data_IF_543314443065
#
_entry.id   IF_543314443065
#
_cell.length_a   1.000
_cell.length_b   1.000
_cell.length_c   1.000
_cell.angle_alpha   90.00
_cell.angle_beta   90.00
_cell.angle_gamma   90.00
#
_symmetry.space_group_name_H-M   'P 1'
#
loop_
_entity.id
_entity.type
_entity.pdbx_description
1 polymer ?
#
# COMPACT_ATOMS: atom_id res chain seq x y z
N UNK A 1 -32.26 -52.57 42.77
CA UNK A 1 -33.12 -52.88 41.88
C UNK A 1 -32.58 -52.59 40.13
N UNK A 2 -31.56 -52.98 40.00
CA UNK A 2 -31.28 -53.35 38.51
C UNK A 2 -30.88 -51.69 37.42
N UNK A 3 -30.03 -51.69 37.58
CA UNK A 3 -29.24 -51.79 36.25
C UNK A 3 -29.65 -50.97 34.92
N UNK A 4 -28.60 -50.40 34.19
CA UNK A 4 -27.81 -50.91 32.69
C UNK A 4 -27.14 -49.96 32.38
N UNK A 5 -26.06 -50.74 32.60
CA UNK A 5 -24.65 -50.14 31.39
C UNK A 5 -25.13 -50.65 30.10
N UNK A 6 -24.74 -49.80 29.17
CA UNK A 6 -24.04 -50.13 27.78
C UNK A 6 -24.00 -49.13 26.95
N UNK A 7 -22.59 -48.88 26.60
CA UNK A 7 -22.01 -48.58 25.29
C UNK A 7 -23.01 -47.41 24.43
N UNK A 8 -21.97 -46.32 24.35
CA UNK A 8 -21.47 -45.67 22.97
C UNK A 8 -19.96 -45.51 23.34
N UNK A 9 -19.70 -46.52 22.88
CA UNK A 9 -18.11 -46.30 22.26
C UNK A 9 -18.56 -45.82 20.60
N UNK A 10 -18.50 -44.68 20.39
CA UNK A 10 -18.33 -44.11 19.06
C UNK A 10 -16.94 -43.02 18.76
N UNK A 11 -15.65 -43.68 18.85
CA UNK A 11 -14.78 -43.23 17.78
C UNK A 11 -15.02 -41.87 17.62
N UNK A 12 -14.80 -41.30 18.61
CA UNK A 12 -14.03 -39.78 17.85
C UNK A 12 -12.45 -40.30 17.79
N UNK A 13 -12.46 -40.73 16.85
CA UNK A 13 -11.24 -40.32 15.83
C UNK A 13 -10.86 -39.32 16.19
N UNK A 14 -10.44 -38.69 16.72
CA UNK A 14 -9.64 -37.51 16.50
C UNK A 14 -8.69 -37.52 15.45
N UNK A 15 -9.35 -36.61 14.17
CA UNK A 15 -8.40 -36.64 13.00
C UNK A 15 -7.77 -35.92 13.20
N UNK A 16 -6.26 -35.46 13.76
CA UNK A 16 -5.69 -34.98 13.95
C UNK A 16 -5.30 -34.83 12.42
N UNK A 17 -5.93 -33.70 11.91
CA UNK A 17 -5.30 -32.90 10.92
C UNK A 17 -4.34 -32.12 11.41
N UNK A 18 -3.02 -32.40 11.56
CA UNK A 18 -2.19 -31.86 11.85
C UNK A 18 -2.30 -30.31 11.89
N UNK A 19 -2.26 -29.52 12.91
CA UNK A 19 -2.53 -28.32 12.82
C UNK A 19 -1.22 -27.69 11.89
N UNK A 20 -2.12 -27.11 10.80
CA UNK A 20 -0.67 -26.38 9.89
C UNK A 20 -0.02 -25.79 10.96
N UNK A 21 0.97 -25.51 11.03
CA UNK A 21 1.64 -24.98 12.08
C UNK A 21 1.72 -23.40 10.95
N UNK A 22 0.76 -22.50 11.65
CA UNK A 22 1.16 -21.03 11.33
C UNK A 22 2.54 -20.33 11.67
N UNK A 23 3.39 -20.14 10.56
CA UNK A 23 4.82 -19.60 11.08
C UNK A 23 4.57 -18.08 11.61
N UNK A 24 3.88 -18.20 12.67
CA UNK A 24 3.28 -17.15 13.53
C UNK A 24 4.95 -16.31 13.71
N UNK A 25 4.95 -14.95 13.18
CA UNK A 25 6.13 -14.44 13.53
C UNK A 25 6.15 -12.59 14.05
N UNK A 26 6.53 -12.72 15.17
CA UNK A 26 6.42 -11.35 15.73
C UNK A 26 7.75 -10.45 14.89
N UNK A 27 7.28 -9.04 14.44
CA UNK A 27 8.32 -8.06 13.95
C UNK A 27 8.40 -6.92 15.19
N UNK A 28 9.68 -6.68 15.19
CA UNK A 28 10.06 -5.77 16.38
C UNK A 28 11.30 -5.12 16.08
N UNK A 29 11.30 -4.06 16.98
CA UNK A 29 12.83 -2.70 16.76
C UNK A 29 13.20 -3.28 17.37
N UNK A 30 14.91 -3.82 16.22
CA UNK A 30 16.35 -4.38 17.50
C UNK A 30 16.75 -3.77 18.69
N UNK A 31 16.32 -2.40 18.98
CA UNK A 31 16.65 -1.65 20.00
C UNK A 31 15.74 -1.73 21.02
N UNK A 32 14.46 -1.56 20.94
CA UNK A 32 13.67 -1.27 21.92
C UNK A 32 12.86 -2.22 22.22
N UNK A 33 12.93 -3.29 21.27
CA UNK A 33 12.30 -4.78 21.74
C UNK A 33 10.64 -4.35 21.55
N UNK A 34 9.80 -3.58 20.83
CA UNK A 34 8.99 -3.13 20.58
C UNK A 34 8.37 -3.66 19.20
N UNK A 35 7.25 -3.74 19.71
CA UNK A 35 6.46 -4.20 17.93
C UNK A 35 6.56 -3.58 16.66
N UNK A 36 6.48 -3.28 15.70
CA UNK A 36 6.72 -2.60 14.65
C UNK A 36 4.88 -2.80 13.90
N UNK A 37 4.54 -1.54 14.07
CA UNK A 37 2.85 -1.65 13.33
C UNK A 37 3.55 -1.77 12.22
N UNK A 38 2.14 -2.09 11.00
CA UNK A 38 2.05 -2.02 9.49
C UNK A 38 3.74 -2.14 8.95
N UNK A 39 4.38 -3.35 9.20
CA UNK A 39 5.08 -3.68 8.10
C UNK A 39 4.54 -4.61 7.23
N UNK A 40 4.77 -4.00 5.48
CA UNK A 40 4.64 -5.07 4.81
C UNK A 40 5.42 -6.00 4.69
N UNK A 41 5.12 -6.78 4.79
CA UNK A 41 5.75 -8.47 4.28
C UNK A 41 4.92 -8.77 3.14
N UNK A 42 5.84 -8.75 1.81
CA UNK A 42 6.22 -9.07 0.24
C UNK A 42 6.26 -10.49 0.13
N UNK A 43 6.00 -11.16 -0.52
CA UNK A 43 6.38 -12.65 -1.09
C UNK A 43 6.40 -12.79 -2.27
N UNK A 44 8.17 -12.53 -2.70
CA UNK A 44 8.61 -11.87 -4.12
C UNK A 44 8.03 -12.79 -5.59
N UNK A 45 7.67 -13.93 -5.40
CA UNK A 45 7.75 -14.55 -6.93
C UNK A 45 6.06 -14.82 -6.31
N UNK A 46 5.54 -15.47 -5.31
CA UNK A 46 3.99 -15.37 -5.55
C UNK A 46 3.68 -14.06 -5.68
N UNK A 47 3.54 -13.14 -5.71
CA UNK A 47 3.59 -11.44 -5.52
C UNK A 47 2.56 -11.31 -4.77
N UNK A 48 2.54 -11.88 -3.31
CA UNK A 48 1.42 -11.55 -1.89
C UNK A 48 1.85 -10.47 -1.01
N UNK A 49 0.82 -9.98 -0.70
CA UNK A 49 1.95 -9.08 0.30
C UNK A 49 0.72 -8.94 1.31
N UNK A 50 0.90 -8.78 2.81
CA UNK A 50 0.28 -8.26 3.30
C UNK A 50 0.88 -7.23 4.62
N UNK A 51 -0.27 -6.18 4.68
CA UNK A 51 0.59 -5.20 6.10
C UNK A 51 0.02 -5.72 7.07
N UNK A 52 1.10 -6.08 8.75
CA UNK A 52 0.94 -6.39 9.68
C UNK A 52 -0.06 -4.96 10.68
N UNK A 53 -1.22 -5.82 11.62
CA UNK A 53 -1.70 -4.91 12.38
C UNK A 53 -0.69 -4.01 13.62
N UNK A 54 -1.33 -3.52 14.63
CA UNK A 54 -0.88 -2.60 15.32
C UNK A 54 0.40 -3.90 16.21
N UNK A 55 -0.16 -4.92 16.59
CA UNK A 55 0.55 -6.02 17.23
C UNK A 55 1.85 -6.43 16.69
N UNK A 56 2.38 -6.00 15.26
CA UNK A 56 3.37 -6.75 14.60
C UNK A 56 3.28 -8.17 14.26
N UNK A 57 2.19 -8.75 14.32
CA UNK A 57 2.28 -10.35 14.13
C UNK A 57 2.00 -10.50 12.60
N UNK A 58 2.17 -11.63 11.98
CA UNK A 58 2.34 -11.88 10.95
C UNK A 58 1.96 -13.67 11.18
N UNK A 59 1.57 -14.48 10.23
CA UNK A 59 1.62 -15.32 9.76
C UNK A 59 1.80 -15.95 8.15
N UNK A 60 2.57 -16.31 8.46
CA UNK A 60 2.99 -17.16 6.77
C UNK A 60 2.00 -18.70 6.79
N UNK A 61 1.73 -18.83 5.55
CA UNK A 61 0.89 -20.45 5.94
C UNK A 61 1.70 -20.87 5.07
N UNK A 62 1.69 -22.51 5.27
CA UNK A 62 2.14 -23.49 4.70
C UNK A 62 3.79 -24.13 5.42
N UNK A 63 4.20 -25.04 4.87
CA UNK A 63 6.03 -25.21 4.93
C UNK A 63 7.02 -24.56 4.35
N UNK A 64 7.30 -23.89 5.22
CA UNK A 64 8.33 -22.69 4.75
C UNK A 64 9.78 -23.33 4.35
N UNK A 65 9.65 -24.54 4.78
CA UNK A 65 11.09 -25.43 4.49
C UNK A 65 10.96 -25.94 3.02
N UNK A 66 9.51 -25.82 2.33
CA UNK A 66 9.72 -26.27 1.22
C UNK A 66 9.22 -25.14 -0.05
N UNK A 67 9.35 -23.83 0.96
CA UNK A 67 9.14 -22.78 -0.05
C UNK A 67 10.27 -21.85 -0.16
N UNK A 68 10.74 -22.27 -1.97
CA UNK A 68 11.54 -21.72 -2.42
C UNK A 68 11.60 -20.14 -3.15
N UNK A 69 11.25 -19.19 -1.89
CA UNK A 69 10.78 -17.89 -2.36
C UNK A 69 11.33 -16.98 -1.53
N UNK A 70 11.56 -15.57 -1.47
CA UNK A 70 11.78 -14.68 -1.14
C UNK A 70 10.96 -13.74 0.19
N UNK A 71 10.41 -13.83 1.59
CA UNK A 71 9.91 -12.44 1.97
C UNK A 71 10.70 -11.49 1.94
N UNK A 72 10.38 -10.39 2.00
CA UNK A 72 10.73 -8.98 2.22
C UNK A 72 9.73 -8.31 3.53
N UNK A 73 10.28 -7.76 4.30
CA UNK A 73 10.12 -6.39 5.09
C UNK A 73 10.24 -5.31 5.00
N UNK A 74 9.52 -4.55 4.87
CA UNK A 74 9.77 -2.98 4.68
C UNK A 74 8.23 -2.30 5.21
N UNK A 75 9.26 -1.24 6.03
CA UNK A 75 8.38 -0.26 6.60
C UNK A 75 9.36 1.11 6.90
N UNK A 76 8.66 2.23 6.95
CA UNK A 76 9.01 3.55 6.77
C UNK A 76 9.79 3.64 7.74
N UNK A 77 11.46 4.47 8.07
CA UNK A 77 12.21 4.85 8.56
C UNK A 77 12.79 2.94 9.31
N UNK A 78 12.97 1.88 8.75
CA UNK A 78 13.41 0.98 9.01
C UNK A 78 13.98 0.65 7.69
N UNK A 79 15.03 -0.17 7.88
CA UNK A 79 15.89 -1.12 7.11
C UNK A 79 15.20 -2.05 6.61
N UNK A 80 14.56 -2.17 5.74
CA UNK A 80 14.44 -3.18 4.58
C UNK A 80 15.21 -4.55 4.14
N UNK A 81 15.15 -5.97 4.49
CA UNK A 81 15.30 -6.96 5.59
C UNK A 81 14.57 -7.53 4.11
N UNK A 82 15.81 -8.77 3.48
CA UNK A 82 15.15 -10.14 2.76
C UNK A 82 15.68 -11.40 3.33
N UNK A 83 14.82 -12.23 3.57
CA UNK A 83 15.15 -13.59 3.70
C UNK A 83 14.33 -14.79 2.95
N UNK A 84 15.07 -15.81 2.47
CA UNK A 84 14.45 -16.95 1.74
C UNK A 84 13.54 -17.70 2.87
N UNK A 85 12.20 -17.86 2.33
CA UNK A 85 11.42 -18.42 3.04
C UNK A 85 10.99 -19.59 4.22
N UNK A 86 12.26 -20.70 3.80
CA UNK A 86 13.17 -21.64 4.31
C UNK A 86 13.92 -21.50 5.76
N UNK A 87 14.70 -19.95 5.52
CA UNK A 87 15.31 -19.93 6.33
C UNK A 87 14.25 -18.96 7.41
N UNK A 88 13.22 -18.82 7.32
CA UNK A 88 12.62 -18.10 8.74
C UNK A 88 11.90 -19.49 9.57
N UNK A 89 12.16 -20.86 9.01
CA UNK A 89 11.29 -22.41 9.95
C UNK A 89 12.05 -22.12 11.25
N UNK A 90 11.18 -21.93 11.88
CA UNK A 90 11.08 -22.04 13.38
C UNK A 90 11.45 -20.55 14.23
N UNK A 91 12.08 -19.68 13.27
CA UNK A 91 12.05 -18.15 13.66
C UNK A 91 10.69 -17.77 13.99
N UNK A 92 10.49 -16.98 15.44
CA UNK A 92 9.77 -16.85 16.06
C UNK A 92 9.82 -14.82 16.07
N UNK A 93 10.92 -14.31 15.77
CA UNK A 93 10.96 -12.98 15.57
C UNK A 93 11.46 -12.28 14.27
N UNK A 94 11.59 -11.08 14.11
CA UNK A 94 12.17 -10.89 13.51
C UNK A 94 12.62 -9.38 13.77
N UNK A 95 14.02 -9.01 13.92
CA UNK A 95 14.15 -7.36 14.62
C UNK A 95 14.72 -6.59 13.27
N UNK A 96 14.49 -5.51 13.22
CA UNK A 96 14.08 -4.35 12.01
C UNK A 96 15.42 -3.33 12.78
N UNK A 97 16.47 -3.00 12.32
CA UNK A 97 16.86 -1.81 12.24
C UNK A 97 16.61 -0.50 11.70
N UNK A 98 16.08 0.49 12.60
CA UNK A 98 16.10 1.71 12.07
C UNK A 98 16.81 2.61 12.04
N UNK A 99 16.39 3.14 10.65
CA UNK A 99 17.24 4.10 10.05
C UNK A 99 17.22 5.75 10.67
N UNK A 100 18.03 6.17 11.09
CA UNK A 100 18.21 7.63 11.24
C UNK A 100 18.30 8.05 10.02
N UNK A 101 16.84 8.93 9.54
CA UNK A 101 16.40 10.15 8.91
C UNK A 101 16.53 11.53 9.88
N UNK A 102 17.64 11.77 9.18
CA UNK A 102 18.35 13.25 9.03
C UNK A 102 16.67 14.09 8.59
N UNK A 103 16.04 15.05 9.32
CA UNK A 103 15.19 15.40 8.67
C UNK A 103 15.74 17.06 7.37
N UNK A 104 15.38 16.78 6.14
CA UNK A 104 15.84 18.40 5.63
C UNK A 104 15.00 18.80 5.64
N UNK A 105 15.14 19.55 6.75
CA UNK A 105 14.45 20.76 7.45
C UNK A 105 14.39 21.93 6.71
N UNK A 106 13.49 22.91 5.69
CA UNK A 106 13.23 24.10 5.21
C UNK A 106 13.59 24.89 6.20
N UNK A 107 14.12 26.15 6.18
CA UNK A 107 14.29 26.93 7.42
C UNK A 107 13.15 28.33 6.59
N UNK A 108 12.54 28.02 5.36
CA UNK A 108 12.17 29.21 4.59
C UNK A 108 10.71 29.40 5.28
N UNK A 109 10.61 31.03 5.53
CA UNK A 109 8.92 31.40 5.63
C UNK A 109 8.82 31.56 4.15
N UNK A 110 8.33 30.34 3.74
CA UNK A 110 7.90 30.65 2.44
C UNK A 110 6.35 31.35 2.00
N UNK A 111 6.43 32.29 1.22
CA UNK A 111 5.49 33.32 0.55
C UNK A 111 4.53 32.98 -0.81
N UNK A 112 5.30 31.83 -1.27
CA UNK A 112 4.13 31.85 -2.66
C UNK A 112 4.34 30.20 -2.79
N UNK A 113 3.02 30.28 -3.37
CA UNK A 113 2.40 28.61 -3.69
C UNK A 113 2.75 28.33 -5.12
N UNK A 114 2.80 27.41 -5.35
CA UNK A 114 2.59 27.04 -6.91
C UNK A 114 2.28 25.60 -6.70
N UNK A 115 1.27 25.19 -7.85
CA UNK A 115 0.41 23.84 -7.88
C UNK A 115 0.98 23.70 -9.10
N UNK A 116 0.97 22.34 -8.93
CA UNK A 116 1.50 21.01 -10.23
C UNK A 116 0.44 20.14 -10.09
N UNK A 117 0.33 19.85 -11.38
CA UNK A 117 -0.43 19.16 -12.05
C UNK A 117 -2.18 19.22 -11.22
N UNK A 118 -2.18 20.94 -11.69
CA UNK A 118 -3.89 21.39 -11.68
C UNK A 118 -4.78 20.45 -12.28
N UNK A 119 -5.13 18.65 -11.53
CA UNK A 119 -6.66 18.47 -12.26
C UNK A 119 -7.90 18.88 -11.98
N UNK A 120 -8.95 18.48 -12.53
CA UNK A 120 -10.30 18.58 -12.38
C UNK A 120 -10.68 17.26 -12.12
N UNK A 121 -11.46 16.71 -11.04
CA UNK A 121 -11.48 15.86 -10.92
C UNK A 121 -12.61 15.01 -11.06
N UNK A 122 -13.56 16.13 -12.15
CA UNK A 122 -14.76 15.86 -12.63
C UNK A 122 -14.27 15.21 -14.02
N UNK A 123 -13.40 15.38 -14.74
CA UNK A 123 -12.55 15.09 -15.72
C UNK A 123 -11.84 13.38 -15.72
N UNK A 124 -11.54 13.26 -14.09
CA UNK A 124 -11.12 11.61 -14.05
C UNK A 124 -11.70 10.51 -14.43
N UNK A 125 -11.47 10.00 -15.77
CA UNK A 125 -12.31 8.77 -16.06
C UNK A 125 -11.45 7.31 -15.97
N UNK A 126 -10.22 7.13 -15.61
CA UNK A 126 -9.47 6.11 -15.44
C UNK A 126 -8.87 6.25 -13.83
N UNK A 127 -8.87 5.00 -13.72
CA UNK A 127 -7.97 4.48 -11.99
C UNK A 127 -7.45 3.89 -11.98
N UNK A 128 -5.90 3.85 -11.50
CA UNK A 128 -5.13 2.64 -11.02
C UNK A 128 -5.38 2.01 -10.04
N UNK A 129 -4.46 1.04 -9.22
CA UNK A 129 -4.45 0.02 -7.81
C UNK A 129 -6.00 -0.89 -7.88
N UNK A 130 -6.83 -1.43 -9.35
CA UNK A 130 -7.48 -2.10 -9.27
C UNK A 130 -7.03 -3.63 -9.68
N UNK A 131 -7.38 -4.36 -9.53
CA UNK A 131 -7.32 -5.86 -10.85
C UNK A 131 -8.62 -5.52 -11.66
N UNK A 132 -8.47 -5.50 -13.46
CA UNK A 132 -9.06 -6.27 -14.10
C UNK A 132 -9.32 -7.74 -14.73
N UNK A 133 -10.40 -7.95 -15.56
CA UNK A 133 -10.21 -9.53 -15.69
C UNK A 133 -8.97 -9.90 -16.63
N UNK A 134 -8.46 -8.59 -17.16
CA UNK A 134 -7.37 -8.69 -17.83
C UNK A 134 -5.91 -8.91 -17.23
N UNK A 135 -5.77 -8.03 -16.30
CA UNK A 135 -4.46 -7.39 -15.26
C UNK A 135 -4.85 -7.24 -14.16
N UNK A 136 -3.81 -8.04 -13.26
CA UNK A 136 -3.23 -7.48 -11.76
C UNK A 136 -2.60 -6.52 -11.83
N UNK A 137 -2.96 -5.83 -10.29
CA UNK A 137 -2.29 -4.50 -9.63
C UNK A 137 -1.16 -5.45 -8.87
N UNK A 138 -0.07 -5.14 -9.48
CA UNK A 138 1.19 -6.22 -8.69
C UNK A 138 2.47 -4.74 -8.78
N UNK A 139 1.67 -3.67 -7.84
CA UNK A 139 2.39 -2.86 -7.67
C UNK A 139 2.11 -2.80 -5.63
N UNK A 140 3.49 -2.58 -4.95
CA UNK A 140 3.12 -2.40 -3.31
C UNK A 140 2.96 -0.29 -3.32
N UNK A 141 3.62 0.62 -4.17
CA UNK A 141 3.07 1.85 -4.02
C UNK A 141 3.10 2.02 -5.88
N UNK A 142 2.58 3.08 -6.07
CA UNK A 142 2.87 4.26 -7.30
C UNK A 142 3.31 5.47 -6.68
N UNK A 143 4.02 5.98 -7.93
CA UNK A 143 4.69 7.13 -7.71
C UNK A 143 4.18 7.43 -8.59
N UNK A 144 4.16 9.42 -8.84
CA UNK A 144 4.07 9.88 -9.69
C UNK A 144 5.47 11.41 -9.49
N UNK A 145 5.97 11.25 -10.33
CA UNK A 145 7.05 12.54 -10.70
C UNK A 145 6.27 13.98 -10.79
N UNK A 146 7.36 14.79 -9.87
CA UNK A 146 7.12 16.38 -10.20
C UNK A 146 8.59 16.98 -10.30
N UNK A 147 8.26 17.76 -11.17
CA UNK A 147 9.51 18.99 -11.31
C UNK A 147 9.00 20.53 -10.67
N UNK A 148 9.86 21.09 -9.84
CA UNK A 148 10.06 22.39 -9.33
C UNK A 148 11.10 23.27 -10.20
N UNK A 149 11.26 24.42 -10.24
CA UNK A 149 11.54 25.38 -10.75
C UNK A 149 13.10 25.61 -10.05
N UNK A 150 12.88 25.29 -8.70
CA UNK A 150 13.91 25.55 -7.89
C UNK A 150 14.21 24.39 -6.68
N UNK A 151 15.39 24.16 -5.96
CA UNK A 151 16.08 23.31 -5.03
C UNK A 151 15.36 24.02 -3.79
N UNK A 152 15.01 23.90 -2.27
CA UNK A 152 14.72 23.81 -0.74
C UNK A 152 13.21 24.23 -1.16
N UNK A 153 12.26 23.79 -1.94
CA UNK A 153 11.00 24.40 -1.83
C UNK A 153 10.27 23.08 -0.55
N UNK A 154 9.36 24.03 -0.11
CA UNK A 154 9.00 22.72 0.65
C UNK A 154 7.24 22.43 0.34
N UNK A 155 7.65 21.31 0.14
CA UNK A 155 6.64 20.48 0.37
C UNK A 155 5.05 21.02 1.21
N UNK A 156 3.89 21.59 0.92
CA UNK A 156 2.80 22.09 1.72
C UNK A 156 1.74 21.22 1.85
N UNK A 157 1.33 20.82 0.47
CA UNK A 157 -0.02 19.95 0.02
C UNK A 157 -0.16 18.68 -0.90
N UNK A 158 -0.68 17.85 -0.73
CA UNK A 158 -0.93 17.09 -1.47
C UNK A 158 -2.57 16.75 -2.40
N UNK A 159 -3.10 16.93 -3.27
CA UNK A 159 -4.23 16.62 -3.08
C UNK A 159 -4.25 15.41 -4.60
N UNK A 160 -5.53 14.35 -3.59
CA UNK A 160 -5.65 12.79 -4.64
C UNK A 160 -6.71 12.78 -4.93
N UNK A 161 -7.08 12.43 -6.20
CA UNK A 161 -8.45 11.57 -6.38
C UNK A 161 -8.59 10.19 -6.61
N UNK A 162 -9.69 9.61 -6.07
CA UNK A 162 -9.52 8.31 -6.17
C UNK A 162 -11.15 7.89 -6.61
N UNK A 163 -11.33 6.84 -6.91
CA UNK A 163 -12.74 6.24 -7.20
C UNK A 163 -13.45 5.96 -5.50
N UNK A 164 -14.33 6.39 -5.45
CA UNK A 164 -14.91 5.82 -4.16
C UNK A 164 -16.44 4.93 -4.88
N UNK A 165 -16.11 3.74 -3.50
CA UNK A 165 -16.68 2.48 -4.10
C UNK A 165 -17.87 3.10 -2.75
N UNK A 166 -19.26 2.49 -3.71
CA UNK A 166 -20.58 2.87 -3.35
C UNK A 166 -20.83 1.72 -2.28
N UNK A 167 -20.70 1.54 -0.81
CA UNK A 167 -21.26 0.49 -0.18
C UNK A 167 -22.71 0.27 -0.10
N UNK A 168 -23.52 0.12 -1.10
CA UNK A 168 -25.39 -0.47 -1.06
C UNK A 168 -25.23 -1.46 0.58
N UNK A 169 -26.02 -0.48 1.57
CA UNK A 169 -26.50 -1.53 2.65
C UNK A 169 -27.45 -1.72 2.32
N UNK A 170 -28.02 -3.19 2.13
CA UNK A 170 -29.38 -3.44 2.13
C UNK A 170 -29.79 -3.37 3.66
N UNK A 171 -29.95 -3.09 4.33
CA UNK A 171 -30.77 -3.19 5.74
C UNK A 171 -32.05 -3.30 5.42
N UNK A 172 -32.65 -4.36 6.46
CA UNK A 172 -34.00 -4.83 6.21
C UNK A 172 -35.23 -3.66 6.85
N UNK A 173 -34.37 -2.74 7.23
CA UNK A 173 -34.96 -1.34 8.13
C UNK A 173 -34.73 -0.44 7.45
N UNK A 174 -35.54 0.34 6.32
CA UNK A 174 -35.75 1.27 5.45
C UNK A 174 -34.86 2.68 6.25
N UNK A 175 -33.89 2.17 5.82
CA UNK A 175 -32.46 3.68 5.28
C UNK A 175 -31.88 2.86 4.64
N UNK A 176 -31.75 4.01 3.52
CA UNK A 176 -30.53 4.07 2.31
C UNK A 176 -29.53 4.96 2.59
N UNK A 177 -28.77 3.79 3.30
CA UNK A 177 -27.43 4.68 4.22
C UNK A 177 -26.51 4.16 2.74
N UNK A 178 -26.26 5.19 2.08
CA UNK A 178 -25.22 5.26 1.05
C UNK A 178 -24.33 5.82 1.49
N UNK A 179 -22.97 4.74 2.07
CA UNK A 179 -21.38 4.99 2.53
C UNK A 179 -20.60 4.97 1.54
N UNK A 180 -19.72 5.72 1.56
CA UNK A 180 -18.44 5.00 0.53
C UNK A 180 -17.27 4.33 1.62
N UNK A 181 -16.95 3.09 0.60
CA UNK A 181 -16.01 2.20 1.60
C UNK A 181 -14.61 3.49 2.20
N UNK A 182 -14.61 2.93 3.57
CA UNK A 182 -13.33 3.30 4.29
C UNK A 182 -12.11 3.07 3.74
N UNK A 183 -11.21 4.14 3.00
CA UNK A 183 -9.89 3.71 2.65
C UNK A 183 -8.64 4.11 3.95
N UNK A 184 -7.74 3.06 3.64
CA UNK A 184 -6.59 3.86 5.08
C UNK A 184 -5.28 3.38 3.67
N UNK A 185 -4.60 4.38 3.56
CA UNK A 185 -3.04 4.24 2.64
C UNK A 185 -2.13 5.21 3.12
N UNK A 186 -1.12 5.18 2.91
CA UNK A 186 -0.02 5.57 3.24
C UNK A 186 0.53 6.76 1.89
N UNK A 187 0.67 8.05 2.15
CA UNK A 187 1.89 8.88 1.27
C UNK A 187 3.41 8.94 1.44
N UNK A 188 3.94 8.27 0.42
CA UNK A 188 5.79 8.62 1.16
C UNK A 188 6.15 9.69 0.04
N UNK A 189 7.29 10.11 0.37
CA UNK A 189 7.68 11.70 -0.68
C UNK A 189 8.82 11.13 -0.67
N UNK A 190 9.19 11.58 -2.27
CA UNK A 190 10.61 10.25 -2.33
C UNK A 190 11.74 11.83 -3.25
N UNK A 191 13.04 11.88 -2.99
CA UNK A 191 14.08 12.31 -3.87
C UNK A 191 13.73 11.68 -5.34
N UNK A 192 14.73 12.21 -5.55
CA UNK A 192 15.12 11.78 -6.94
C UNK A 192 16.04 11.11 -6.80
N UNK A 193 16.73 9.46 -7.39
CA UNK A 193 17.75 8.90 -7.27
C UNK A 193 18.81 9.94 -8.82
N UNK A 194 19.78 10.47 -8.37
CA UNK A 194 20.09 11.06 -9.52
C UNK A 194 21.10 10.41 -10.63
N UNK A 195 21.05 9.32 -10.33
CA UNK A 195 22.00 7.51 -11.11
C UNK A 195 20.66 7.32 -11.95
N UNK A 196 19.44 7.12 -11.45
CA UNK A 196 18.56 6.29 -12.48
C UNK A 196 17.47 6.86 -13.01
N UNK A 197 16.89 8.47 -11.59
CA UNK A 197 15.88 9.20 -12.33
C UNK A 197 14.76 8.43 -11.55
N UNK A 198 15.17 7.70 -10.96
CA UNK A 198 13.55 6.69 -10.34
C UNK A 198 13.49 7.55 -8.80
N UNK A 199 12.54 7.00 -8.16
CA UNK A 199 12.24 7.53 -6.83
C UNK A 199 13.14 6.48 -6.21
N UNK A 200 14.25 7.78 -5.58
CA UNK A 200 15.52 7.10 -4.45
C UNK A 200 15.21 6.99 -2.82
N UNK A 201 16.07 8.26 -2.08
CA UNK A 201 15.35 8.36 -0.90
C UNK A 201 14.13 8.70 -0.42
N UNK A 202 13.32 8.26 0.87
CA UNK A 202 12.42 8.69 1.41
C UNK A 202 12.72 10.40 2.05
N UNK A 203 12.36 11.32 1.73
CA UNK A 203 12.13 12.79 2.47
C UNK A 203 11.59 12.90 3.67
N UNK A 204 10.61 12.08 3.69
CA UNK A 204 9.87 12.13 5.08
C UNK A 204 10.35 10.81 6.06
N UNK A 205 10.37 10.86 7.34
CA UNK A 205 10.75 10.44 8.60
C UNK A 205 9.59 9.85 9.74
N UNK A 206 8.52 10.35 8.51
CA UNK A 206 7.19 10.05 9.44
C UNK A 206 5.88 9.49 8.84
N UNK A 207 5.40 8.66 9.49
CA UNK A 207 4.25 7.92 8.71
C UNK A 207 3.10 8.81 8.51
N UNK A 208 3.32 9.17 7.19
CA UNK A 208 1.58 9.55 6.63
C UNK A 208 0.40 8.99 6.35
N UNK A 209 -0.09 8.52 7.13
CA UNK A 209 -1.48 7.88 7.29
C UNK A 209 -2.63 8.62 6.20
N UNK A 210 -3.43 8.32 5.56
CA UNK A 210 -4.21 9.19 5.07
C UNK A 210 -5.83 7.87 5.60
N UNK A 211 -6.40 8.49 6.40
CA UNK A 211 -7.87 7.23 6.32
C UNK A 211 -9.12 8.42 6.50
N UNK A 212 -10.02 7.81 5.50
CA UNK A 212 -11.10 8.90 4.99
C UNK A 212 -11.84 7.35 4.45
N UNK A 213 -13.41 7.96 4.74
CA UNK A 213 -14.20 7.18 4.64
C UNK A 213 -15.36 7.75 3.39
N UNK A 214 -15.41 8.92 3.15
CA UNK A 214 -16.86 9.77 2.45
C UNK A 214 -16.10 10.26 1.52
N UNK A 215 -14.54 10.89 1.36
CA UNK A 215 -14.06 11.63 0.07
C UNK A 215 -13.95 10.88 -1.07
N UNK A 216 -13.93 11.23 -2.13
CA UNK A 216 -13.30 11.06 -3.67
C UNK A 216 -12.20 11.91 -3.93
N UNK A 217 -11.95 13.02 -3.47
CA UNK A 217 -10.49 13.80 -2.96
C UNK A 217 -10.01 13.83 -1.78
N UNK A 218 -8.92 13.62 -1.50
CA UNK A 218 -7.94 13.60 -0.20
C UNK A 218 -7.63 15.23 -0.04
N UNK A 219 -7.15 15.93 0.73
CA UNK A 219 -6.51 16.72 0.43
C UNK A 219 -5.71 16.69 1.73
N UNK A 220 -4.32 16.16 1.69
CA UNK A 220 -3.24 15.80 2.81
C UNK A 220 -2.49 17.52 3.20
N UNK A 221 -2.49 17.86 4.14
CA UNK A 221 -1.82 18.85 4.93
C UNK A 221 -0.20 18.37 5.14
N UNK A 222 0.82 18.77 4.51
CA UNK A 222 2.11 18.07 4.72
C UNK A 222 3.07 19.40 5.18
N UNK A 223 2.67 20.45 5.59
CA UNK A 223 3.41 22.02 6.17
C UNK A 223 3.68 21.17 7.50
N UNK A 224 3.48 20.38 8.28
CA UNK A 224 3.86 20.26 9.68
C UNK A 224 5.19 18.90 9.64
N UNK A 225 5.53 18.59 8.17
CA UNK A 225 6.64 18.10 8.01
C UNK A 225 7.91 18.21 7.31
N UNK A 226 7.68 19.64 7.78
CA UNK A 226 8.67 20.60 6.74
C UNK A 226 9.69 19.80 5.77
N UNK A 227 8.98 19.08 4.98
CA UNK A 227 9.57 18.27 3.80
C UNK A 227 10.44 19.40 2.56
N UNK A 228 11.48 19.42 2.58
CA UNK A 228 12.15 19.88 1.60
C UNK A 228 12.48 19.82 0.83
N UNK A 229 12.50 19.81 -0.61
CA UNK A 229 13.09 19.04 -2.15
C UNK A 229 14.08 19.68 -2.47
N UNK A 230 15.09 18.75 -2.13
CA UNK A 230 16.35 18.43 -1.58
C UNK A 230 16.63 18.79 -3.88
N UNK A 231 16.19 18.78 -4.57
CA UNK A 231 16.83 18.61 -5.76
C UNK A 231 14.91 19.83 -6.86
N UNK A 232 15.13 19.33 -7.62
CA UNK A 232 14.11 19.98 -8.94
C UNK A 232 13.49 18.94 -9.00
N UNK A 233 13.30 17.86 -8.69
CA UNK A 233 12.55 16.49 -8.78
C UNK A 233 12.07 15.75 -7.38
N UNK A 234 11.00 15.50 -7.65
CA UNK A 234 10.22 14.47 -6.34
C UNK A 234 9.61 13.71 -6.96
N UNK A 235 9.24 12.62 -6.11
CA UNK A 235 8.44 11.94 -6.13
C UNK A 235 6.55 12.12 -4.76
N UNK A 236 5.41 12.00 -5.12
CA UNK A 236 4.73 11.43 -4.40
C UNK A 236 4.13 10.31 -4.62
N UNK A 237 4.48 9.37 -3.92
CA UNK A 237 3.82 7.75 -3.83
C UNK A 237 2.77 7.07 -2.87
N UNK A 238 2.19 6.96 -3.23
CA UNK A 238 0.39 6.17 -2.48
C UNK A 238 0.96 4.63 -2.17
N UNK A 239 1.01 4.20 -1.25
CA UNK A 239 1.63 2.96 -0.62
C UNK A 239 0.66 2.15 0.40
N UNK A 240 0.27 0.94 -0.62
CA UNK A 240 -1.24 0.34 -0.78
C UNK A 240 -0.92 -0.62 0.96
N UNK A 241 -1.64 -0.37 1.74
CA UNK A 241 -2.16 -0.83 3.44
C UNK A 241 -2.89 -2.26 2.92
N UNK A 242 -1.96 -3.29 3.01
CA UNK A 242 -2.66 -4.32 2.05
C UNK A 242 -3.68 -5.60 3.37
N UNK A 243 -3.72 -4.59 4.49
CA UNK A 243 -4.70 -5.62 4.96
C UNK A 243 -6.76 -5.42 4.66
N UNK A 244 -7.30 -6.55 5.35
CA UNK A 244 -8.42 -6.84 5.66
C UNK A 244 -9.66 -6.04 5.33
N UNK A 245 -9.28 -4.74 5.93
CA UNK A 245 -10.14 -3.26 6.24
C UNK A 245 -10.05 -2.75 4.49
N UNK A 246 -9.16 -2.50 4.05
CA UNK A 246 -8.79 -2.31 2.82
C UNK A 246 -9.04 -3.04 1.33
N UNK A 247 -9.80 -4.31 1.55
CA UNK A 247 -9.66 -5.10 0.59
C UNK A 247 -11.29 -5.07 0.10
N UNK A 248 -11.18 -4.64 -0.66
CA UNK A 248 -12.71 -4.29 -1.27
C UNK A 248 -12.86 -5.70 -2.72
N UNK A 249 -14.33 -5.78 -2.90
CA UNK A 249 -14.58 -6.73 -4.18
C UNK A 249 -14.98 -6.58 -4.88
N UNK A 250 -14.68 -6.28 -6.31
CA UNK A 250 -15.38 -6.27 -7.80
C UNK A 250 -16.17 -7.46 -7.70
N UNK A 251 -17.17 -7.43 -9.22
CA UNK A 251 -18.07 -8.77 -9.84
C UNK A 251 -17.41 -8.37 -10.84
N UNK A 252 -16.77 -9.04 -11.57
CA UNK A 252 -16.36 -8.62 -13.09
C UNK A 252 -17.14 -10.23 -13.54
N UNK A 253 -16.58 -9.92 -15.52
CA UNK A 253 -17.81 -10.84 -16.33
C UNK A 253 -16.20 -11.35 -16.89
N UNK A 254 -16.12 -12.64 -16.50
CA UNK A 254 -15.24 -13.86 -16.90
C UNK A 254 -15.28 -14.18 -18.00
N UNK A 255 -15.18 -13.60 -19.37
CA UNK A 255 -15.54 -14.26 -20.94
C UNK A 255 -14.97 -15.63 -21.16
N UNK A 256 -13.99 -15.82 -20.48
CA UNK A 256 -12.93 -17.23 -20.65
C UNK A 256 -14.16 -18.51 -20.16
N UNK A 257 -14.83 -18.63 -19.15
CA UNK A 257 -15.71 -19.09 -18.45
C UNK A 257 -17.05 -18.54 -18.37
N UNK A 258 -17.47 -17.82 -19.40
CA UNK A 258 -18.56 -17.12 -19.09
C UNK A 258 -19.62 -16.95 -18.19
N UNK A 259 -19.20 -16.12 -17.15
CA UNK A 259 -19.57 -16.23 -15.71
C UNK A 259 -19.24 -15.00 -14.70
N UNK A 260 -19.60 -14.41 -14.13
CA UNK A 260 -18.81 -13.42 -12.84
C UNK A 260 -18.28 -14.02 -11.88
N UNK A 261 -17.46 -13.49 -11.62
CA UNK A 261 -16.10 -13.81 -10.91
C UNK A 261 -16.51 -12.42 -10.18
N UNK A 262 -15.90 -12.68 -8.88
CA UNK A 262 -15.47 -12.02 -7.90
C UNK A 262 -14.18 -12.00 -7.78
N UNK A 263 -13.50 -10.59 -7.81
CA UNK A 263 -12.47 -10.33 -7.86
C UNK A 263 -11.72 -9.16 -6.80
N UNK A 264 -10.94 -9.48 -6.32
CA UNK A 264 -10.62 -8.43 -4.73
C UNK A 264 -9.60 -7.32 -5.53
N UNK A 265 -9.57 -6.32 -4.72
CA UNK A 265 -8.86 -5.23 -4.69
C UNK A 265 -8.22 -4.72 -3.73
N UNK A 266 -6.91 -4.01 -2.82
CA UNK A 266 -6.67 -2.97 -2.17
C UNK A 266 -7.20 -1.26 -2.69
N UNK A 267 -7.42 -0.92 -1.32
CA UNK A 267 -8.58 0.46 -1.79
C UNK A 267 -6.68 1.00 -1.27
N UNK A 268 -6.86 2.36 -1.61
CA UNK A 268 -7.51 3.07 -2.89
C UNK A 268 -7.48 2.90 -4.27
N UNK A 269 -7.98 3.06 -4.97
CA UNK A 269 -8.18 3.32 -6.56
C UNK A 269 -8.19 4.36 -7.02
N UNK A 270 -6.53 4.88 -7.46
CA UNK A 270 -6.14 6.38 -7.94
C UNK A 270 -6.48 6.63 -9.22
N UNK A 271 -7.15 7.85 -8.65
CA UNK A 271 -6.91 8.24 -10.63
C UNK A 271 -6.12 8.57 -11.44
N UNK A 272 -6.64 8.55 -12.49
CA UNK A 272 -5.77 8.80 -13.54
C UNK A 272 -5.80 10.67 -14.15
N UNK A 273 -4.79 11.48 -14.53
CA UNK A 273 -4.49 12.55 -14.38
C UNK A 273 -5.46 12.76 -15.70
N UNK A 274 -6.08 13.43 -15.81
CA UNK A 274 -6.37 14.12 -17.74
C UNK A 274 -5.19 14.41 -18.06
N UNK A 275 -4.50 15.37 -17.45
CA UNK A 275 -3.73 15.87 -18.47
C UNK A 275 -2.39 15.36 -18.63
N UNK A 276 -2.15 15.56 -20.21
CA UNK A 276 -1.34 14.49 -21.54
C UNK A 276 0.41 15.45 -21.06
N UNK A 277 1.04 14.06 -21.09
CA UNK A 277 2.44 15.18 -20.91
C UNK A 277 3.50 14.02 -21.84
N UNK A 278 4.07 14.17 -22.93
CA UNK A 278 4.90 13.47 -24.07
C UNK A 278 5.54 12.37 -23.16
N UNK A 279 5.58 12.62 -21.83
CA UNK A 279 6.66 11.82 -20.85
C UNK A 279 6.12 11.16 -20.29
N UNK A 280 6.58 9.80 -19.22
CA UNK A 280 5.89 8.94 -18.49
C UNK A 280 6.67 9.06 -16.98
N UNK A 281 5.70 9.80 -16.18
CA UNK A 281 5.62 10.26 -14.74
C UNK A 281 5.43 9.16 -13.97
N UNK A 282 4.77 8.21 -13.86
CA UNK A 282 4.74 6.97 -12.95
C UNK A 282 5.30 6.04 -12.85
N UNK A 283 5.83 6.03 -11.86
CA UNK A 283 6.66 4.90 -11.14
C UNK A 283 5.78 3.64 -10.54
N UNK A 284 6.03 1.99 -10.53
CA UNK A 284 5.53 1.00 -9.63
C UNK A 284 6.92 0.63 -8.96
N UNK A 285 6.60 0.43 -7.28
CA UNK A 285 7.11 -0.36 -6.89
C UNK A 285 6.24 -1.85 -6.74
N UNK A 286 7.42 -2.94 -7.42
CA UNK A 286 7.25 -3.97 -7.47
C UNK A 286 7.01 -4.97 -6.22
N UNK A 287 6.78 -6.06 -6.03
CA UNK A 287 6.85 -7.07 -4.65
C UNK A 287 8.38 -7.65 -4.67
N UNK A 288 9.30 -7.53 -5.45
CA UNK A 288 11.09 -7.18 -5.16
C UNK A 288 11.22 -6.32 -4.56
N UNK A 289 10.28 -5.17 -4.99
CA UNK A 289 11.39 -3.81 -4.25
C UNK A 289 11.90 -2.89 -5.08
N UNK A 290 11.22 -3.34 -6.57
CA UNK A 290 12.17 -2.34 -7.89
C UNK A 290 11.24 -1.60 -7.96
N UNK A 291 11.61 -0.21 -8.10
CA UNK A 291 11.07 0.83 -9.02
C UNK A 291 10.84 0.77 -10.40
N UNK A 292 9.79 0.59 -11.33
CA UNK A 292 9.86 0.58 -12.72
C UNK A 292 8.60 1.32 -13.25
N UNK A 293 8.80 1.95 -14.14
CA UNK A 293 7.78 2.52 -15.07
C UNK A 293 6.58 2.15 -15.27
N UNK A 294 5.71 2.57 -14.99
CA UNK A 294 3.86 2.00 -14.92
C UNK A 294 3.75 2.56 -16.28
N UNK A 295 3.75 1.54 -16.95
CA UNK A 295 3.46 1.90 -18.23
C UNK A 295 1.88 1.37 -18.66
N UNK A 296 0.98 1.08 -18.12
CA UNK A 296 -0.26 0.81 -17.89
C UNK A 296 -1.88 1.37 -18.46
N UNK A 297 -1.06 2.43 -18.67
CA UNK A 297 -1.85 4.01 -19.59
C UNK A 297 -1.28 4.45 -20.44
N UNK A 298 0.32 3.95 -20.96
CA UNK A 298 1.03 4.47 -21.74
C UNK A 298 0.68 4.05 -23.14
N UNK A 299 0.22 5.17 -23.94
CA UNK A 299 0.96 6.50 -24.04
C UNK A 299 -0.10 7.48 -23.42
N UNK A 300 -1.75 6.83 -23.61
CA UNK A 300 -2.54 8.27 -23.40
C UNK A 300 -2.61 8.59 -22.20
N UNK A 301 -2.02 8.44 -20.97
CA UNK A 301 -2.02 8.88 -19.89
C UNK A 301 -0.27 8.90 -19.10
N UNK A 302 0.23 9.83 -18.43
CA UNK A 302 1.39 9.91 -17.90
C UNK A 302 1.52 10.05 -16.46
N UNK A 303 0.44 10.60 -15.79
CA UNK A 303 0.27 11.25 -14.94
C UNK A 303 -1.04 10.99 -13.95
N UNK A 304 -0.84 10.27 -12.53
CA UNK A 304 -1.68 10.06 -11.48
C UNK A 304 -2.15 11.07 -11.47
N UNK A 305 -4.12 11.08 -11.02
CA UNK A 305 -4.55 12.75 -10.07
C UNK A 305 -3.93 12.66 -8.83
N UNK A 306 -2.95 13.21 -8.84
CA UNK A 306 -2.06 13.60 -7.83
C UNK A 306 -1.73 15.27 -8.40
N UNK A 307 -1.98 16.20 -7.80
CA UNK A 307 -1.67 17.52 -7.08
C UNK A 307 -1.09 17.60 -6.43
N UNK A 308 0.13 18.65 -5.56
CA UNK A 308 0.97 19.07 -5.18
C UNK A 308 1.12 20.30 -4.98
N UNK A 309 0.66 21.23 -3.83
CA UNK A 309 1.48 22.79 -3.73
C UNK A 309 2.77 22.34 -2.68
N UNK A 310 3.75 23.55 -3.72
CA UNK A 310 4.78 23.53 -2.92
C UNK A 310 4.94 24.91 -2.84
N UNK A 311 5.83 25.50 -1.77
CA UNK A 311 5.87 27.26 -1.63
C UNK A 311 7.64 27.47 -1.38
N UNK A 312 7.91 28.38 -1.83
CA UNK A 312 9.14 29.05 -1.99
C UNK A 312 9.27 30.25 -1.34
#
# INVERSE_FOLDING_TARGET
>A
MKRMILFLLCILTLSLKGQEKGNAIYIADRTTKLAIPSVTVAIARAKLAITTEKDGLITIPGDLKRMRDTVIFAVQTYQTVKYALQDLSGVDTIFLNKIDAEPLIGVTDARTELVLNDYDRKEIALYAGRQTETSRFECLQLAQQFEVSRAGMLLKQVVIGRLAFVLDYFDTIQRDLVGIEETTFRIRIYDVDSLTGRPGKDLCNKIIEVRDKDNRQFTVNLSPYKIAIPNKTFFVAIEWMRDFRNMGYDMVYDEKIKKEVQIFSYRPAIGISPLISSELHIWGLDFKGNWKPYTYFSPDYTDLAIKATVAY
#
